data_IF_651996480604
#
_entry.id   IF_651996480604
#
_cell.length_a   1.000
_cell.length_b   1.000
_cell.length_c   1.000
_cell.angle_alpha   90.00
_cell.angle_beta   90.00
_cell.angle_gamma   90.00
#
_symmetry.space_group_name_H-M   'P 1'
#
loop_
_entity.id
_entity.type
_entity.pdbx_description
1 polymer ?
#
# COMPACT_ATOMS: atom_id res chain seq x y z
N UNK A 1 5.23 13.28 -15.23
CA UNK A 1 3.95 13.33 -15.18
C UNK A 1 3.69 12.41 -13.86
N UNK A 2 3.74 11.27 -14.51
CA UNK A 2 2.78 9.98 -13.33
C UNK A 2 3.63 10.14 -11.96
N UNK A 3 4.85 10.54 -11.64
CA UNK A 3 5.07 10.93 -10.17
C UNK A 3 4.76 11.98 -9.57
N UNK A 4 4.04 12.79 -10.41
CA UNK A 4 3.32 14.14 -9.05
C UNK A 4 1.88 13.40 -8.86
N UNK A 5 1.47 12.15 -8.93
CA UNK A 5 0.62 11.58 -8.76
C UNK A 5 1.03 10.68 -7.38
N UNK A 6 1.59 10.73 -7.14
CA UNK A 6 1.83 9.88 -5.83
C UNK A 6 2.21 11.02 -4.69
N UNK A 7 2.57 12.45 -5.13
CA UNK A 7 2.55 13.27 -3.95
C UNK A 7 1.76 13.08 -2.76
N UNK A 8 -0.46 13.38 -3.40
CA UNK A 8 -1.03 12.97 -2.53
C UNK A 8 -0.95 12.16 -1.71
N UNK A 9 -0.87 10.72 -2.15
CA UNK A 9 -0.83 9.53 -1.32
C UNK A 9 0.68 9.70 -0.14
N UNK A 10 1.74 10.09 -0.11
CA UNK A 10 2.76 9.97 0.67
C UNK A 10 2.44 11.10 1.58
N UNK A 11 1.75 12.49 0.98
CA UNK A 11 1.68 13.91 1.66
C UNK A 11 0.20 12.99 3.20
N UNK A 12 -0.67 12.82 2.57
CA UNK A 12 -1.76 12.28 2.93
C UNK A 12 -1.23 10.76 4.08
N UNK A 13 -0.20 10.05 3.71
CA UNK A 13 0.27 9.32 4.51
C UNK A 13 1.12 9.55 5.76
N UNK A 14 1.98 10.78 5.34
CA UNK A 14 2.70 11.29 6.37
C UNK A 14 1.71 11.95 7.53
N UNK A 15 0.84 12.20 7.10
CA UNK A 15 -0.25 13.69 8.00
C UNK A 15 -0.79 12.51 8.50
N UNK A 16 -1.12 11.37 8.45
CA UNK A 16 -1.98 10.49 9.12
C UNK A 16 -1.30 9.64 10.13
N UNK A 17 0.00 9.57 9.57
CA UNK A 17 0.60 8.98 10.48
C UNK A 17 1.18 9.31 11.52
N UNK A 18 1.11 11.16 11.85
CA UNK A 18 1.59 11.76 12.92
C UNK A 18 0.33 11.86 13.24
N UNK A 19 -0.94 11.75 12.63
CA UNK A 19 -2.65 11.88 13.89
C UNK A 19 -2.70 10.44 14.51
N UNK A 20 -1.72 9.93 13.85
CA UNK A 20 -2.28 8.13 14.57
C UNK A 20 -1.37 7.79 15.45
N UNK A 21 -0.17 9.00 15.62
CA UNK A 21 0.36 8.34 16.68
C UNK A 21 -0.44 9.22 18.14
N UNK A 22 -0.45 10.85 18.06
CA UNK A 22 -1.19 11.46 18.69
C UNK A 22 -2.66 10.76 19.23
N UNK A 23 -3.56 10.07 18.27
CA UNK A 23 -4.97 9.25 18.55
C UNK A 23 -4.50 8.32 19.89
N UNK A 24 -3.03 7.45 19.41
CA UNK A 24 -3.14 5.99 20.34
C UNK A 24 -2.47 6.61 21.62
N UNK A 25 -1.66 7.91 21.39
CA UNK A 25 -1.07 8.60 23.01
C UNK A 25 -1.53 8.95 23.69
N UNK A 26 -2.82 9.40 23.46
CA UNK A 26 -4.52 10.47 23.91
C UNK A 26 -5.59 9.22 24.35
N UNK A 27 -5.97 8.14 23.74
CA UNK A 27 -6.08 7.15 23.63
C UNK A 27 -5.82 5.73 24.28
N UNK A 28 -4.56 5.71 24.81
CA UNK A 28 -3.72 4.42 24.66
C UNK A 28 -4.06 3.23 24.71
N UNK A 29 -5.28 2.93 22.91
CA UNK A 29 -5.51 2.12 22.55
C UNK A 29 -5.20 2.02 20.80
N UNK A 30 -4.22 0.85 20.81
CA UNK A 30 -3.86 1.18 19.56
C UNK A 30 -4.57 0.26 18.68
N UNK A 31 -5.54 -1.07 19.06
CA UNK A 31 -6.37 -1.85 18.64
C UNK A 31 -7.39 -1.06 17.31
N UNK A 32 -8.04 0.15 18.23
CA UNK A 32 -8.98 0.61 16.84
C UNK A 32 -8.73 1.56 15.82
N UNK A 33 -7.32 2.20 16.29
CA UNK A 33 -6.62 3.11 14.77
C UNK A 33 -5.92 1.84 13.88
N UNK A 34 -5.64 0.82 14.24
CA UNK A 34 -5.10 -0.11 13.60
C UNK A 34 -6.48 -0.77 12.65
N UNK A 35 -7.35 -1.23 13.19
CA UNK A 35 -8.73 -1.54 12.19
C UNK A 35 -8.96 -0.63 11.52
N UNK A 36 -9.77 1.03 12.26
CA UNK A 36 -9.81 1.75 10.96
C UNK A 36 -8.94 1.93 9.54
N UNK A 37 -7.61 1.30 10.09
CA UNK A 37 -6.48 1.82 9.03
C UNK A 37 -6.56 1.13 7.95
N UNK A 38 -6.30 -0.57 8.74
CA UNK A 38 -6.57 -1.55 7.76
C UNK A 38 -8.63 -1.50 6.84
N UNK A 39 -9.40 -0.99 7.68
CA UNK A 39 -10.84 -1.28 6.98
C UNK A 39 -10.59 -0.16 6.00
N UNK A 40 -9.96 1.40 6.08
CA UNK A 40 -9.64 2.20 5.43
C UNK A 40 -9.07 1.93 3.77
N UNK A 41 -7.62 1.28 4.39
CA UNK A 41 -7.15 0.65 3.14
C UNK A 41 -7.59 -0.25 2.07
N UNK A 42 -8.26 -1.53 2.70
CA UNK A 42 -9.57 -1.98 1.88
C UNK A 42 -10.40 -1.50 1.47
N UNK A 43 -10.94 -0.47 2.07
CA UNK A 43 -11.98 0.06 1.31
C UNK A 43 -11.60 0.82 -0.44
N UNK A 44 -10.02 1.71 0.45
CA UNK A 44 -9.52 2.39 -1.01
C UNK A 44 -8.94 1.38 -2.13
N UNK A 45 -8.37 0.02 -1.78
CA UNK A 45 -8.25 -1.29 -2.70
C UNK A 45 -9.35 -1.88 -3.46
N UNK A 46 -10.30 -1.83 -3.12
CA UNK A 46 -11.61 -1.96 -3.75
C UNK A 46 -12.07 -0.67 -4.68
N UNK A 47 -12.11 0.46 -4.36
CA UNK A 47 -12.28 1.46 -5.40
C UNK A 47 -11.16 1.57 -6.80
N UNK A 48 -10.06 1.09 -6.15
CA UNK A 48 -8.97 0.72 -7.50
C UNK A 48 -9.80 -0.41 -8.76
N UNK A 49 -10.45 -1.13 -8.12
CA UNK A 49 -11.00 -2.01 -9.10
C UNK A 49 -12.09 -1.14 -9.59
N UNK A 50 -12.85 -0.48 -9.76
CA UNK A 50 -13.61 0.66 -10.06
C UNK A 50 -12.80 1.12 -11.15
N UNK A 51 -11.44 1.30 -11.67
CA UNK A 51 -10.72 2.46 -12.23
C UNK A 51 -11.06 1.62 -14.03
N UNK A 52 -11.17 2.84 -14.56
CA UNK A 52 -11.80 2.34 -15.58
C UNK A 52 -10.92 3.27 -16.87
N UNK A 53 -10.77 2.71 -18.33
CA UNK A 53 -9.96 4.36 -18.92
C UNK A 53 -10.20 5.74 -19.09
N UNK A 54 -11.55 6.00 -18.47
CA UNK A 54 -11.84 7.26 -18.82
C UNK A 54 -11.99 8.01 -17.50
N UNK A 55 -11.63 7.38 -16.14
CA UNK A 55 -11.37 8.34 -14.94
C UNK A 55 -10.71 9.58 -14.84
N UNK A 56 -11.54 10.28 -14.00
CA UNK A 56 -10.92 11.84 -13.83
C UNK A 56 -10.15 11.73 -13.18
N UNK A 57 -9.15 12.46 -13.03
CA UNK A 57 -8.18 12.74 -12.07
C UNK A 57 -8.43 13.00 -11.09
N UNK A 58 -9.36 13.85 -10.60
CA UNK A 58 -9.95 13.96 -9.19
C UNK A 58 -10.34 12.38 -8.56
N UNK A 59 -10.72 11.70 -9.14
CA UNK A 59 -11.79 10.30 -8.70
C UNK A 59 -10.04 9.85 -7.93
N UNK A 60 -8.80 9.86 -9.03
CA UNK A 60 -7.67 9.01 -8.86
C UNK A 60 -7.29 9.79 -7.77
N UNK A 61 -7.09 11.13 -7.57
CA UNK A 61 -6.63 11.56 -6.17
C UNK A 61 -7.51 11.53 -5.11
N UNK A 62 -8.66 11.37 -5.25
CA UNK A 62 -9.33 11.00 -3.69
C UNK A 62 -9.47 9.77 -3.06
N UNK A 63 -8.94 8.79 -4.27
CA UNK A 63 -8.67 7.12 -4.03
C UNK A 63 -7.17 7.23 -3.70
N UNK A 64 -6.60 8.09 -4.00
CA UNK A 64 -4.62 7.91 -3.53
C UNK A 64 -4.91 8.19 -1.99
N UNK A 65 -5.61 9.44 -1.59
CA UNK A 65 -5.69 10.00 -0.26
C UNK A 65 -6.53 9.27 0.43
N UNK A 66 -7.88 8.95 0.28
CA UNK A 66 -7.80 7.19 1.00
C UNK A 66 -7.07 6.07 1.50
N UNK A 67 -6.05 5.61 0.52
CA UNK A 67 -5.44 4.47 0.37
C UNK A 67 -4.35 5.04 1.35
N UNK A 68 -3.73 6.44 1.52
CA UNK A 68 -2.90 7.18 2.00
C UNK A 68 -3.34 7.23 3.78
N UNK A 69 -4.57 7.47 3.87
CA UNK A 69 -4.82 7.59 5.02
C UNK A 69 -5.19 5.89 5.94
N UNK A 70 -5.75 5.38 5.32
CA UNK A 70 -5.45 3.34 5.82
C UNK A 70 -3.94 3.28 5.50
N UNK A 71 -2.92 3.54 4.95
CA UNK A 71 -1.29 3.26 5.54
C UNK A 71 -0.88 3.94 6.46
N UNK A 72 -1.32 5.15 6.77
CA UNK A 72 -0.70 6.07 7.67
C UNK A 72 -1.77 5.58 8.97
N UNK A 73 -2.64 5.12 9.38
CA UNK A 73 -3.44 4.77 10.19
C UNK A 73 -2.78 3.06 10.65
N UNK A 74 -1.76 2.40 9.73
CA UNK A 74 -1.38 1.12 9.96
C UNK A 74 0.16 1.12 10.26
N UNK A 75 0.69 1.96 9.41
CA UNK A 75 2.33 1.84 9.54
C UNK A 75 2.75 2.02 10.74
N UNK A 76 2.23 3.72 11.36
CA UNK A 76 2.93 3.60 12.65
C UNK A 76 2.07 3.06 13.77
N UNK A 77 0.76 2.78 14.01
CA UNK A 77 0.57 1.79 15.39
C UNK A 77 0.49 0.56 15.23
N UNK A 78 1.06 -0.24 13.97
CA UNK A 78 1.59 -1.40 14.11
C UNK A 78 3.23 -1.52 14.83
N UNK A 79 3.84 -0.67 14.82
CA UNK A 79 5.03 -0.44 15.37
C UNK A 79 5.15 -0.37 16.67
N UNK A 80 3.83 1.00 17.21
CA UNK A 80 3.52 1.04 18.50
C UNK A 80 3.06 -0.51 19.17
N UNK A 81 2.36 -0.47 18.56
CA UNK A 81 1.70 -2.07 18.93
C UNK A 81 2.74 -3.06 19.12
N UNK A 82 3.71 -3.15 17.95
CA UNK A 82 4.95 -4.53 18.58
C UNK A 82 5.73 -3.66 19.56
N UNK A 83 5.95 -2.55 20.08
CA UNK A 83 6.84 -2.35 21.16
C UNK A 83 6.12 -2.24 22.30
N UNK A 84 4.79 -1.72 22.59
CA UNK A 84 4.22 -2.02 23.81
C UNK A 84 4.10 -3.48 24.25
N UNK A 85 4.08 -4.64 23.53
CA UNK A 85 4.58 -5.80 23.59
C UNK A 85 5.83 -6.53 24.18
N UNK A 86 7.23 -5.75 24.00
CA UNK A 86 8.30 -5.79 24.20
C UNK A 86 8.44 -5.00 25.54
N UNK A 87 9.62 -5.21 26.16
CA UNK A 87 9.99 -5.20 27.22
C UNK A 87 11.20 -3.87 27.00
N UNK A 88 11.46 -2.58 27.80
CA UNK A 88 12.28 -1.19 27.07
C UNK A 88 13.13 -1.82 26.83
N UNK A 89 14.41 -2.11 27.20
CA UNK A 89 15.10 -3.24 26.68
C UNK A 89 15.26 -3.87 25.59
N UNK A 90 14.67 -4.28 24.93
CA UNK A 90 13.87 -5.48 23.99
C UNK A 90 13.75 -4.67 22.47
N UNK A 91 12.96 -3.49 22.65
CA UNK A 91 12.34 -2.40 21.85
C UNK A 91 13.55 -2.18 20.63
N UNK A 92 14.70 -2.07 20.82
CA UNK A 92 15.19 -1.70 19.69
C UNK A 92 15.29 -3.50 18.58
N UNK A 93 15.57 -4.42 19.33
CA UNK A 93 15.71 -5.63 18.51
C UNK A 93 14.41 -5.78 17.47
N UNK A 94 13.22 -5.32 18.92
CA UNK A 94 11.72 -5.41 17.95
C UNK A 94 11.55 -4.55 16.69
N UNK A 95 11.67 -3.67 16.82
CA UNK A 95 12.02 -2.55 15.72
C UNK A 95 13.34 -3.15 14.47
N UNK A 96 14.00 -3.74 15.03
CA UNK A 96 14.80 -4.20 13.86
C UNK A 96 14.42 -5.42 13.72
N UNK A 97 14.17 -6.37 14.32
CA UNK A 97 13.35 -7.33 13.24
C UNK A 97 11.88 -6.89 12.48
N UNK A 98 11.10 -6.30 12.57
CA UNK A 98 9.72 -5.61 12.22
C UNK A 98 10.10 -4.89 10.86
N UNK A 99 11.84 -4.27 11.17
CA UNK A 99 12.50 -3.99 9.53
C UNK A 99 12.82 -4.69 8.59
N UNK A 100 13.38 -5.73 9.38
CA UNK A 100 13.86 -7.01 8.60
C UNK A 100 13.12 -7.50 7.93
N UNK A 101 11.75 -7.79 8.44
CA UNK A 101 10.80 -8.40 7.97
C UNK A 101 9.78 -7.99 6.79
N UNK A 102 9.33 -6.49 7.43
CA UNK A 102 9.28 -5.32 6.50
C UNK A 102 9.67 -5.59 4.93
N UNK A 103 11.52 -4.89 5.03
CA UNK A 103 12.11 -5.56 3.50
C UNK A 103 12.05 -6.67 2.95
N UNK A 104 12.03 -7.83 3.32
CA UNK A 104 11.61 -9.03 2.83
C UNK A 104 10.21 -8.63 2.72
N UNK A 105 9.84 -8.72 2.72
CA UNK A 105 7.75 -8.47 2.24
C UNK A 105 7.94 -7.44 1.11
N UNK A 106 8.34 -6.54 1.62
CA UNK A 106 8.76 -4.94 0.05
C UNK A 106 9.50 -6.08 -1.15
N UNK A 107 10.75 -7.12 -1.00
CA UNK A 107 11.63 -7.25 -1.71
C UNK A 107 10.26 -8.70 -2.45
N UNK A 108 10.09 -9.64 -1.93
CA UNK A 108 9.06 -10.48 -2.18
C UNK A 108 7.67 -9.66 -3.36
N UNK A 109 7.49 -8.65 -2.60
CA UNK A 109 6.10 -7.77 -3.56
C UNK A 109 6.21 -7.43 -4.69
N UNK A 110 7.52 -6.34 -4.56
CA UNK A 110 8.09 -5.97 -5.61
C UNK A 110 8.00 -6.73 -6.75
N UNK A 111 9.15 -7.80 -6.29
CA UNK A 111 9.17 -9.28 -7.51
C UNK A 111 8.04 -9.41 -7.76
N UNK A 112 7.10 -10.44 -6.85
CA UNK A 112 6.16 -10.42 -7.54
C UNK A 112 5.28 -9.89 -8.10
N UNK A 113 4.91 -8.77 -8.00
CA UNK A 113 4.37 -7.35 -9.12
C UNK A 113 4.76 -7.44 -10.26
N UNK A 114 6.54 -7.23 -10.32
CA UNK A 114 7.28 -7.10 -11.50
C UNK A 114 7.17 -8.44 -12.15
N UNK A 115 6.30 -9.37 -11.82
CA UNK A 115 6.43 -11.02 -12.53
C UNK A 115 5.31 -10.51 -13.09
N UNK A 116 3.91 -10.64 -12.30
CA UNK A 116 2.70 -10.25 -12.76
C UNK A 116 2.61 -9.39 -14.03
N UNK A 117 2.94 -8.33 -13.91
CA UNK A 117 3.11 -7.02 -14.95
C UNK A 117 3.62 -7.44 -16.10
N UNK A 118 4.74 -8.06 -16.05
CA UNK A 118 5.31 -8.33 -16.96
C UNK A 118 4.87 -9.76 -18.06
N UNK A 119 4.65 -10.57 -16.99
CA UNK A 119 3.88 -11.67 -17.44
C UNK A 119 2.42 -11.43 -18.50
N UNK A 120 1.64 -10.78 -17.72
CA UNK A 120 0.56 -9.85 -18.31
C UNK A 120 0.62 -9.54 -19.41
N UNK A 121 1.62 -8.20 -19.49
CA UNK A 121 2.11 -7.72 -20.40
C UNK A 121 2.46 -8.69 -21.70
N UNK A 122 3.34 -9.93 -21.45
CA UNK A 122 3.51 -10.34 -22.46
C UNK A 122 2.86 -11.00 -23.04
N UNK A 123 1.70 -12.32 -22.03
CA UNK A 123 0.38 -12.35 -22.54
C UNK A 123 -0.70 -11.62 -23.47
N UNK A 124 -0.96 -10.40 -23.18
CA UNK A 124 -1.35 -9.25 -24.28
C UNK A 124 -0.65 -9.25 -25.47
N UNK A 125 0.52 -8.79 -25.86
CA UNK A 125 1.49 -9.09 -26.75
C UNK A 125 1.43 -10.39 -27.43
N UNK A 126 1.49 -11.23 -27.11
CA UNK A 126 1.10 -12.83 -28.16
C UNK A 126 -0.09 -12.60 -28.01
N UNK A 127 -1.13 -12.38 -27.56
CA UNK A 127 -2.41 -12.14 -28.40
C UNK A 127 -2.30 -11.45 -29.22
N UNK A 128 -1.78 -10.36 -29.20
CA UNK A 128 -2.01 -8.84 -30.65
C UNK A 128 -1.48 -9.70 -32.18
N UNK A 129 -0.30 -10.98 -31.90
CA UNK A 129 0.28 -11.48 -33.02
C UNK A 129 -0.60 -12.56 -33.64
N UNK A 130 -1.79 -12.90 -32.75
CA UNK A 130 -2.86 -13.84 -33.20
C UNK A 130 -3.61 -13.14 -33.57
N UNK A 131 -4.11 -12.12 -33.11
CA UNK A 131 -5.51 -11.55 -33.51
C UNK A 131 -5.25 -10.06 -33.19
N UNK A 132 -5.05 -9.82 -34.84
CA UNK A 132 -4.38 -8.80 -35.36
C UNK A 132 -5.34 -7.95 -35.86
N UNK A 133 -6.13 -8.31 -36.04
CA UNK A 133 -7.40 -6.90 -36.20
C UNK A 133 -8.64 -6.61 -35.01
N UNK A 134 -8.10 -7.12 -34.02
CA UNK A 134 -8.79 -6.89 -32.47
C UNK A 134 -7.86 -5.65 -32.18
N UNK A 135 -6.47 -5.78 -32.65
CA UNK A 135 -5.39 -5.26 -31.82
C UNK A 135 -4.80 -4.23 -32.90
N UNK A 136 -6.00 -3.42 -33.57
CA UNK A 136 -5.61 -2.33 -34.53
C UNK A 136 -4.68 -2.88 -35.40
N UNK A 137 -3.96 -4.05 -35.68
CA UNK A 137 -2.51 -4.47 -36.43
C UNK A 137 -1.67 -3.61 -36.26
N UNK A 138 -1.10 -3.58 -34.99
CA UNK A 138 0.15 -3.10 -34.69
C UNK A 138 1.71 -4.28 -35.56
N UNK A 139 2.01 -3.16 -35.73
CA UNK A 139 3.54 -3.77 -36.69
C UNK A 139 4.20 -4.96 -35.43
N UNK A 140 4.70 -5.99 -36.00
CA UNK A 140 5.26 -7.19 -35.33
C UNK A 140 6.61 -6.81 -34.22
N UNK A 141 7.31 -5.86 -35.63
CA UNK A 141 8.36 -5.29 -35.05
C UNK A 141 8.36 -4.62 -33.39
N UNK A 142 7.59 -3.66 -33.55
CA UNK A 142 6.75 -2.86 -32.40
C UNK A 142 6.52 -3.81 -31.31
N UNK A 143 5.87 -5.20 -31.20
CA UNK A 143 5.42 -5.80 -30.13
C UNK A 143 7.06 -6.50 -30.00
N UNK A 144 7.26 -6.60 -30.58
CA UNK A 144 8.99 -7.29 -30.26
C UNK A 144 10.11 -6.63 -29.43
N UNK A 145 9.68 -5.28 -29.60
CA UNK A 145 10.80 -4.05 -29.14
C UNK A 145 9.56 -3.80 -27.27
N UNK A 146 8.25 -3.72 -27.63
CA UNK A 146 7.60 -3.84 -26.22
C UNK A 146 8.21 -4.78 -25.18
N UNK A 147 7.98 -5.92 -25.84
CA UNK A 147 8.45 -7.25 -24.90
C UNK A 147 9.84 -7.28 -24.13
N UNK A 148 11.02 -6.46 -25.14
CA UNK A 148 12.45 -6.21 -24.66
C UNK A 148 11.92 -4.92 -23.69
N UNK A 149 11.08 -4.05 -23.89
CA UNK A 149 10.77 -2.28 -23.23
C UNK A 149 9.87 -2.25 -22.09
N UNK A 150 9.53 -3.64 -21.35
CA UNK A 150 8.04 -3.24 -20.61
C UNK A 150 8.44 -1.96 -19.81
N UNK A 151 9.57 -1.71 -19.01
CA UNK A 151 9.46 -0.87 -18.00
C UNK A 151 9.83 0.56 -18.22
N UNK A 152 10.49 0.91 -19.72
CA UNK A 152 11.50 1.58 -20.57
C UNK A 152 9.88 2.63 -20.99
N UNK A 153 10.27 3.96 -21.20
CA UNK A 153 9.20 4.98 -21.70
C UNK A 153 9.30 4.23 -22.97
N UNK A 154 7.80 4.17 -23.48
CA UNK A 154 7.27 3.91 -24.87
C UNK A 154 7.52 4.66 -25.83
N UNK A 155 8.31 4.75 -26.94
CA UNK A 155 8.55 5.82 -27.89
C UNK A 155 6.75 5.17 -28.88
N UNK A 156 6.05 6.36 -28.94
CA UNK A 156 4.82 6.20 -29.68
C UNK A 156 5.39 7.25 -31.16
N UNK A 157 6.29 7.99 -31.64
CA UNK A 157 6.37 7.97 -32.89
C UNK A 157 6.60 6.95 -33.68
N UNK A 158 5.64 7.21 -34.70
CA UNK A 158 5.14 5.96 -36.29
C UNK A 158 3.87 5.21 -35.56
N UNK A 159 3.39 5.61 -34.80
CA UNK A 159 2.00 4.65 -34.01
C UNK A 159 0.84 5.58 -34.33
N UNK A 160 -0.54 5.17 -35.49
CA UNK A 160 -1.77 5.49 -34.97
C UNK A 160 -2.26 5.78 -33.81
N UNK A 161 -2.97 7.05 -33.84
CA UNK A 161 -4.16 7.33 -32.26
C UNK A 161 -4.71 6.13 -31.99
N UNK A 162 -5.06 5.35 -33.11
CA UNK A 162 -5.90 4.24 -32.61
C UNK A 162 -4.69 2.57 -31.98
N UNK A 163 -3.86 2.44 -32.00
CA UNK A 163 -2.61 1.60 -31.75
C UNK A 163 -2.08 2.29 -30.18
N UNK A 164 -1.80 3.46 -30.31
CA UNK A 164 -1.19 3.83 -28.50
C UNK A 164 -2.47 3.17 -27.84
N UNK A 165 -4.04 3.92 -28.08
CA UNK A 165 -4.88 3.61 -27.25
C UNK A 165 -4.73 2.38 -26.70
N UNK A 166 -5.30 1.10 -27.71
CA UNK A 166 -4.37 -0.47 -27.43
C UNK A 166 -3.52 -0.81 -26.62
N UNK A 167 -2.23 -0.14 -27.04
CA UNK A 167 -1.49 -0.31 -25.85
C UNK A 167 -1.43 0.11 -24.68
N UNK A 168 -1.99 1.35 -24.67
CA UNK A 168 -2.32 2.16 -23.10
C UNK A 168 -3.39 1.02 -22.45
N UNK A 169 -4.58 0.37 -23.12
CA UNK A 169 -5.13 -0.52 -22.68
C UNK A 169 -4.48 -1.89 -22.28
N UNK A 170 -3.36 -2.51 -22.82
CA UNK A 170 -2.56 -3.47 -22.74
C UNK A 170 -2.31 -3.72 -21.14
N UNK A 171 -0.81 -2.33 -21.16
CA UNK A 171 -0.44 -1.82 -19.65
C UNK A 171 -1.39 -1.76 -18.83
N UNK A 172 -2.95 -0.91 -19.03
CA UNK A 172 -3.29 -0.78 -18.13
C UNK A 172 -4.65 -1.78 -17.11
N UNK A 173 -4.26 -2.99 -18.03
CA UNK A 173 -5.00 -4.03 -17.89
C UNK A 173 -4.05 -5.04 -17.09
N UNK A 174 -2.67 -4.75 -17.61
CA UNK A 174 -1.53 -5.29 -16.84
C UNK A 174 -0.84 -5.49 -15.44
N UNK A 175 -1.22 -3.59 -15.15
CA UNK A 175 -1.48 -3.24 -14.24
C UNK A 175 -2.70 -3.45 -12.72
N UNK A 176 -3.28 -3.42 -13.62
CA UNK A 176 -4.87 -4.01 -12.45
C UNK A 176 -4.66 -5.04 -12.28
N UNK A 177 -3.92 -5.91 -12.95
CA UNK A 177 -4.04 -7.34 -12.39
C UNK A 177 -3.10 -7.80 -11.57
N UNK A 178 -2.22 -6.77 -11.03
CA UNK A 178 -1.49 -6.45 -9.85
C UNK A 178 -2.24 -6.33 -8.68
N UNK A 179 -3.21 -5.34 -9.11
CA UNK A 179 -4.36 -4.64 -7.76
C UNK A 179 -5.04 -5.94 -7.37
N UNK A 180 -5.57 -7.06 -7.96
CA UNK A 180 -6.25 -8.75 -7.96
C UNK A 180 -5.58 -9.31 -6.88
N UNK A 181 -3.72 -9.28 -7.17
CA UNK A 181 -3.34 -10.33 -6.01
C UNK A 181 -3.23 -9.02 -4.61
N UNK A 182 -3.07 -7.81 -4.62
CA UNK A 182 -2.89 -6.98 -3.57
C UNK A 182 -4.24 -6.89 -2.57
N UNK A 183 -5.32 -7.07 -2.99
CA UNK A 183 -6.79 -6.93 -2.63
C UNK A 183 -6.89 -8.10 -1.37
N UNK A 184 -6.73 -9.26 -1.82
CA UNK A 184 -7.16 -10.53 -0.66
C UNK A 184 -5.48 -10.55 0.05
N UNK A 185 -4.66 -9.47 0.07
CA UNK A 185 -3.34 -9.76 1.00
C UNK A 185 -3.33 -9.16 2.24
N UNK A 186 -4.13 -7.42 1.20
CA UNK A 186 -4.75 -6.74 2.37
C UNK A 186 -6.02 -7.34 3.66
N UNK A 187 -6.80 -7.84 2.83
CA UNK A 187 -7.88 -8.40 3.59
C UNK A 187 -7.56 -9.58 4.57
N UNK A 188 -6.77 -10.07 4.06
CA UNK A 188 -5.88 -11.59 4.84
C UNK A 188 -5.70 -10.30 6.44
N UNK A 189 -4.70 -9.21 6.06
CA UNK A 189 -4.24 -8.49 7.09
C UNK A 189 -5.50 -7.82 7.72
N UNK A 190 -6.17 -7.33 7.23
CA UNK A 190 -7.66 -6.78 8.05
C UNK A 190 -8.18 -7.72 8.69
N UNK A 191 -8.40 -9.05 8.49
CA UNK A 191 -9.10 -10.32 9.11
C UNK A 191 -8.19 -10.29 10.37
N UNK A 192 -6.58 -10.58 10.26
CA UNK A 192 -5.62 -10.53 11.37
C UNK A 192 -5.52 -9.74 11.86
N UNK A 193 -5.96 -8.62 11.64
CA UNK A 193 -5.85 -7.16 13.00
C UNK A 193 -7.48 -7.45 13.66
N UNK A 194 -7.81 -8.62 13.52
CA UNK A 194 -9.46 -8.13 14.40
C UNK A 194 -8.91 -9.26 15.70
N UNK A 195 -7.65 -10.17 15.38
CA UNK A 195 -7.36 -11.09 16.57
C UNK A 195 -5.74 -10.46 17.01
N UNK A 196 -5.75 -8.96 17.12
CA UNK A 196 -4.93 -8.47 17.55
C UNK A 196 -5.56 -8.00 19.41
N UNK A 197 -5.02 -8.49 19.94
CA UNK A 197 -5.43 -8.26 21.51
C UNK A 197 -4.75 -7.01 22.05
N UNK A 198 -5.43 -6.29 22.49
CA UNK A 198 -5.26 -5.14 22.86
C UNK A 198 -4.82 -5.10 24.21
N UNK A 199 -3.55 -4.58 25.31
CA UNK A 199 -2.99 -4.75 26.59
C UNK A 199 -2.95 -3.65 27.27
N UNK A 200 -3.56 -2.31 25.90
CA UNK A 200 -3.06 -1.10 26.17
C UNK A 200 -1.43 -0.73 25.68
N UNK A 201 -0.97 0.57 25.75
CA UNK A 201 0.23 0.88 25.07
C UNK A 201 1.31 0.92 26.39
N UNK A 202 0.51 0.65 27.74
CA UNK A 202 1.87 0.72 28.58
C UNK A 202 2.70 -0.41 28.34
N UNK A 203 4.33 -0.44 28.60
CA UNK A 203 4.90 -1.50 28.47
C UNK A 203 4.85 -2.74 29.59
N UNK A 204 5.07 -3.70 29.24
CA UNK A 204 4.77 -4.87 30.00
C UNK A 204 5.85 -4.99 31.16
N UNK A 205 6.83 -3.72 31.38
CA UNK A 205 7.74 -3.90 32.70
C UNK A 205 6.95 -2.49 33.56
N UNK A 206 6.25 -1.87 33.42
CA UNK A 206 5.44 -0.60 33.65
C UNK A 206 4.44 -1.00 34.49
N UNK A 207 4.23 -1.44 35.91
CA UNK A 207 3.71 -1.04 36.71
C UNK A 207 3.24 -0.32 37.24
N UNK A 208 1.50 0.58 37.76
CA UNK A 208 1.26 1.65 37.86
C UNK A 208 1.92 2.05 38.71
N UNK A 209 2.95 3.36 38.62
CA UNK A 209 3.35 3.78 40.15
C UNK A 209 1.95 4.12 41.33
N UNK A 210 2.20 3.34 42.22
CA UNK A 210 1.30 3.70 43.55
C UNK A 210 1.04 4.83 43.73
N UNK A 211 0.15 5.41 43.68
CA UNK A 211 -0.77 7.09 43.57
C UNK A 211 -0.24 7.52 44.98
N UNK A 212 0.23 7.06 45.86
CA UNK A 212 0.23 6.99 47.44
C UNK A 212 1.59 7.95 47.66
N UNK A 213 2.48 8.32 47.00
CA UNK A 213 3.66 9.40 46.93
C UNK A 213 3.31 10.53 46.80
N UNK A 214 2.19 10.91 46.49
CA UNK A 214 2.01 12.54 45.80
C UNK A 214 1.28 12.98 47.32
N UNK A 215 0.61 12.45 48.12
CA UNK A 215 0.14 13.06 49.14
C UNK A 215 0.35 13.27 50.59
N UNK A 216 2.18 12.97 50.54
CA UNK A 216 2.76 12.59 51.80
C UNK A 216 3.71 13.81 51.55
N UNK A 217 3.88 14.42 50.60
CA UNK A 217 4.98 15.85 50.29
C UNK A 217 4.35 17.17 50.37
N UNK A 218 3.02 16.78 50.69
CA UNK A 218 1.92 18.29 50.71
C UNK A 218 1.48 18.43 52.32
N UNK A 219 2.03 17.25 53.16
CA UNK A 219 1.77 17.41 54.18
C UNK A 219 3.09 17.53 55.56
N UNK A 220 4.75 18.08 55.05
CA UNK A 220 5.33 18.13 55.93
C UNK A 220 6.16 19.35 55.73
#
# INVERSE_FOLDING_TARGET
MASVLLIPLVLTQAITSIISGQIISYTGHYKYVILFGYGSWVLGCGLVLLWNATISIGVVIVVLIIMGVGLGFTFQPCMVAAQAQARKSERAVVIGTRNVIRSFGGAIGIAMGSLIVSNTLLKEVNQALVHREKYANIPSDYLKYLKLHIYTRIEVTGLNEKQVKVIESMYMKSLMNYFYLGIPLIGICFISSFFLKDRGVQCIDEQPEPKDKEKNIESK
#
